data_IF_060509759353
#
_entry.id   IF_060509759353
#
_cell.length_a   1.000
_cell.length_b   1.000
_cell.length_c   1.000
_cell.angle_alpha   90.00
_cell.angle_beta   90.00
_cell.angle_gamma   90.00
#
_symmetry.space_group_name_H-M   'P 1'
#
loop_
_entity.id
_entity.type
_entity.pdbx_description
1 polymer ?
#
# COMPACT_ATOMS: atom_id res chain seq x y z
N UNK A 1 -0.47 29.46 -10.67
CA UNK A 1 -0.35 27.68 -11.50
C UNK A 1 -1.32 27.11 -12.07
N UNK A 2 -1.35 27.28 -13.44
CA UNK A 2 -2.82 26.63 -14.56
C UNK A 2 -2.99 25.50 -14.05
N UNK A 3 -4.54 25.33 -14.84
CA UNK A 3 -5.29 24.10 -14.01
C UNK A 3 -5.28 23.29 -15.26
N UNK A 4 -4.55 22.24 -15.26
CA UNK A 4 -4.68 20.94 -16.02
C UNK A 4 -5.98 20.04 -15.77
N UNK A 5 -6.38 19.26 -16.87
CA UNK A 5 -7.41 18.20 -16.99
C UNK A 5 -6.59 16.99 -16.80
N UNK A 6 -6.91 15.93 -15.81
CA UNK A 6 -5.87 14.77 -15.78
C UNK A 6 -7.14 13.62 -15.65
N UNK A 7 -6.89 12.73 -16.75
CA UNK A 7 -7.83 11.17 -16.86
C UNK A 7 -6.94 10.44 -16.03
N UNK A 8 -7.62 9.70 -15.00
CA UNK A 8 -7.07 8.88 -13.86
C UNK A 8 -7.64 7.57 -14.38
N UNK A 9 -6.94 6.45 -14.09
CA UNK A 9 -7.52 5.46 -14.58
C UNK A 9 -7.34 4.11 -13.00
N UNK A 10 -7.45 3.55 -12.18
CA UNK A 10 -7.28 3.25 -11.55
C UNK A 10 -7.83 1.28 -10.88
N UNK A 11 -6.94 0.58 -11.10
CA UNK A 11 -7.56 -0.96 -10.85
C UNK A 11 -7.68 -0.80 -9.34
N UNK A 12 -8.87 -1.90 -9.03
CA UNK A 12 -9.66 -2.03 -8.15
C UNK A 12 -10.06 -3.72 -8.23
N UNK A 13 -8.89 -4.68 -7.19
CA UNK A 13 -9.14 -5.64 -6.92
C UNK A 13 -10.44 -5.94 -6.27
N UNK A 14 -11.16 -6.86 -6.56
CA UNK A 14 -12.34 -7.60 -5.54
C UNK A 14 -13.52 -8.47 -6.47
N UNK A 15 -13.95 -9.30 -4.74
CA UNK A 15 -14.95 -10.12 -5.64
C UNK A 15 -16.16 -10.03 -5.80
N UNK A 16 -16.43 -8.46 -5.70
CA UNK A 16 -18.03 -7.87 -6.30
C UNK A 16 -18.07 -8.31 -7.75
N UNK A 17 -18.64 -8.56 -8.57
CA UNK A 17 -19.24 -8.65 -10.23
C UNK A 17 -19.80 -7.09 -9.87
N UNK A 18 -19.46 -6.67 -11.00
CA UNK A 18 -20.16 -5.51 -11.34
C UNK A 18 -20.86 -5.82 -12.50
N UNK A 19 -22.81 -5.74 -12.16
CA UNK A 19 -23.32 -6.26 -13.03
C UNK A 19 -24.49 -5.46 -13.13
N UNK A 20 -23.90 -4.00 -12.85
CA UNK A 20 -25.19 -3.34 -12.56
C UNK A 20 -25.10 -2.32 -14.35
N UNK A 21 -26.19 -2.40 -14.67
CA UNK A 21 -26.25 -1.80 -16.39
C UNK A 21 -26.37 -0.22 -16.59
N UNK A 22 -25.39 0.02 -17.14
CA UNK A 22 -25.59 1.27 -17.52
C UNK A 22 -26.46 1.41 -19.42
N UNK A 23 -27.73 2.13 -18.95
CA UNK A 23 -29.24 1.51 -19.41
C UNK A 23 -28.98 2.83 -20.79
N UNK A 24 -28.15 4.06 -20.62
CA UNK A 24 -27.80 4.90 -21.62
C UNK A 24 -26.82 4.16 -22.87
N UNK A 25 -25.76 3.56 -21.84
CA UNK A 25 -24.81 3.37 -23.27
C UNK A 25 -24.46 1.61 -24.15
N UNK A 26 -26.36 1.04 -23.12
CA UNK A 26 -25.86 -0.67 -23.16
C UNK A 26 -24.50 -1.67 -22.51
N UNK A 27 -24.44 -0.75 -21.62
CA UNK A 27 -23.41 -1.71 -21.07
C UNK A 27 -23.64 -2.54 -19.97
N UNK A 28 -23.73 -4.01 -19.77
CA UNK A 28 -24.51 -4.60 -18.49
C UNK A 28 -23.25 -4.41 -17.25
N UNK A 29 -22.19 -3.55 -17.33
CA UNK A 29 -20.96 -4.07 -16.26
C UNK A 29 -20.26 -2.87 -15.73
N UNK A 30 -21.23 -1.61 -16.04
CA UNK A 30 -20.28 -0.02 -15.58
C UNK A 30 -21.74 0.49 -15.19
N UNK A 31 -21.02 1.56 -14.42
CA UNK A 31 -22.16 2.35 -13.06
C UNK A 31 -21.03 3.62 -12.96
N UNK A 32 -21.96 4.76 -12.80
CA UNK A 32 -21.29 6.20 -12.24
C UNK A 32 -21.80 6.54 -11.05
N UNK A 33 -20.57 7.03 -9.93
CA UNK A 33 -20.72 7.05 -9.07
C UNK A 33 -20.18 8.77 -8.80
N UNK A 34 -20.94 9.90 -9.02
CA UNK A 34 -20.79 11.11 -9.21
C UNK A 34 -20.00 11.72 -10.21
N UNK A 35 -18.53 12.24 -10.39
CA UNK A 35 -17.53 12.26 -11.52
C UNK A 35 -16.54 10.56 -11.60
N UNK A 36 -17.27 9.82 -11.33
CA UNK A 36 -15.80 8.05 -10.83
C UNK A 36 -17.11 7.41 -11.91
N UNK A 37 -17.03 6.95 -13.05
CA UNK A 37 -17.07 5.55 -13.31
C UNK A 37 -16.53 4.51 -13.24
N UNK A 38 -17.27 3.75 -13.07
CA UNK A 38 -16.39 2.20 -12.55
C UNK A 38 -16.96 0.74 -13.58
N UNK A 39 -16.14 -0.09 -14.19
CA UNK A 39 -16.10 -0.49 -15.48
C UNK A 39 -15.54 -2.10 -14.81
N UNK A 40 -16.26 -2.92 -14.86
CA UNK A 40 -15.42 -4.54 -14.76
C UNK A 40 -14.55 -4.58 -15.40
N UNK A 41 -13.33 -4.98 -15.02
CA UNK A 41 -12.08 -4.91 -15.71
C UNK A 41 -12.20 -5.85 -17.10
N UNK A 42 -12.52 -6.99 -16.83
CA UNK A 42 -12.99 -7.73 -17.81
C UNK A 42 -14.28 -8.64 -18.23
N UNK A 43 -14.97 -7.98 -18.67
CA UNK A 43 -16.20 -8.62 -19.40
C UNK A 43 -16.08 -8.60 -20.92
N UNK A 44 -16.78 -10.10 -21.50
CA UNK A 44 -18.03 -10.43 -22.70
C UNK A 44 -19.06 -11.10 -22.40
N UNK A 45 -19.97 -11.23 -23.47
CA UNK A 45 -21.01 -11.31 -23.49
C UNK A 45 -21.08 -12.93 -23.20
N UNK A 46 -20.46 -13.34 -24.13
CA UNK A 46 -20.45 -14.89 -23.95
C UNK A 46 -19.48 -15.84 -22.60
N UNK A 47 -18.98 -15.26 -21.92
CA UNK A 47 -17.45 -15.72 -21.26
C UNK A 47 -18.11 -14.67 -19.73
N UNK A 48 -18.58 -13.97 -19.51
CA UNK A 48 -19.62 -12.90 -18.50
C UNK A 48 -17.98 -12.09 -17.49
N UNK A 49 -18.07 -12.60 -16.24
CA UNK A 49 -17.18 -11.35 -15.39
C UNK A 49 -16.05 -12.61 -15.18
N UNK A 50 -15.11 -12.36 -16.40
CA UNK A 50 -13.60 -13.02 -16.51
C UNK A 50 -12.44 -13.01 -15.00
N UNK A 51 -12.22 -11.55 -14.40
CA UNK A 51 -11.24 -11.30 -13.68
C UNK A 51 -12.24 -10.79 -12.41
N UNK A 52 -11.54 -11.11 -11.55
CA UNK A 52 -11.94 -10.36 -9.83
C UNK A 52 -11.07 -9.03 -9.54
N UNK A 53 -11.89 -7.99 -10.79
CA UNK A 53 -11.31 -6.53 -10.68
C UNK A 53 -12.20 -5.62 -11.25
N UNK A 54 -12.27 -4.43 -10.97
CA UNK A 54 -12.68 -3.27 -11.72
C UNK A 54 -11.83 -2.07 -12.39
N UNK A 55 -12.48 -1.16 -12.60
CA UNK A 55 -12.05 -0.29 -13.17
C UNK A 55 -12.69 1.02 -12.75
N UNK A 56 -11.72 1.68 -11.96
CA UNK A 56 -12.46 2.94 -11.88
C UNK A 56 -11.68 4.57 -12.76
N UNK A 57 -12.36 4.95 -13.24
CA UNK A 57 -12.26 6.24 -14.47
C UNK A 57 -12.90 7.41 -13.78
N UNK A 58 -11.89 8.72 -14.10
CA UNK A 58 -12.21 9.85 -14.00
C UNK A 58 -11.62 11.26 -14.29
N UNK A 59 -11.69 12.28 -14.26
CA UNK A 59 -11.17 13.47 -14.74
C UNK A 59 -11.16 14.15 -13.59
N UNK A 60 -10.07 14.85 -13.33
CA UNK A 60 -9.85 15.51 -12.28
C UNK A 60 -8.62 16.63 -12.66
N UNK A 61 -9.75 17.92 -12.57
CA UNK A 61 -8.82 19.37 -12.68
C UNK A 61 -7.62 20.25 -11.86
N UNK A 62 -6.44 19.86 -12.23
CA UNK A 62 -5.62 20.34 -11.07
C UNK A 62 -4.21 20.70 -11.28
N UNK A 63 -3.37 21.35 -10.28
CA UNK A 63 -2.71 22.01 -10.99
C UNK A 63 -0.89 20.99 -11.16
N UNK A 64 -0.96 19.94 -10.77
CA UNK A 64 -0.32 18.93 -10.51
C UNK A 64 -0.94 17.28 -10.91
N UNK A 65 -0.13 16.58 -11.41
CA UNK A 65 -0.64 14.83 -11.46
C UNK A 65 -1.16 14.11 -9.68
N UNK A 66 -0.06 14.68 -9.19
CA UNK A 66 0.02 13.96 -7.71
C UNK A 66 -1.41 14.82 -7.04
N UNK A 67 -1.93 15.58 -6.66
CA UNK A 67 -2.64 16.70 -6.46
C UNK A 67 -4.25 15.58 -6.97
N UNK A 68 -3.71 15.61 -8.34
CA UNK A 68 -4.65 14.96 -9.33
C UNK A 68 -5.44 13.58 -8.59
N UNK A 69 -4.47 12.68 -8.51
CA UNK A 69 -4.39 11.37 -8.04
C UNK A 69 -5.04 11.29 -6.75
N UNK A 70 -4.19 12.52 -5.45
CA UNK A 70 -4.92 12.21 -4.15
C UNK A 70 -6.24 12.72 -4.42
N UNK A 71 -6.74 13.88 -4.99
CA UNK A 71 -8.28 14.20 -5.08
C UNK A 71 -9.08 13.10 -5.37
N UNK A 72 -8.90 11.98 -6.46
CA UNK A 72 -9.61 10.90 -6.53
C UNK A 72 -9.45 9.88 -5.96
N UNK A 73 -8.60 9.40 -5.36
CA UNK A 73 -8.14 8.28 -4.51
C UNK A 73 -9.03 9.01 -3.21
N UNK A 74 -9.22 10.19 -3.07
CA UNK A 74 -10.01 11.04 -1.71
C UNK A 74 -11.58 10.37 -1.97
N UNK A 75 -11.76 10.74 -3.22
CA UNK A 75 -13.76 10.22 -3.74
C UNK A 75 -13.19 8.91 -3.45
N UNK A 76 -12.33 8.09 -4.24
CA UNK A 76 -12.57 6.41 -4.06
C UNK A 76 -12.11 5.74 -2.34
N UNK A 77 -11.77 6.52 -1.54
CA UNK A 77 -12.14 6.75 -0.28
C UNK A 77 -13.09 6.77 0.08
N UNK A 78 -14.07 7.71 -0.15
CA UNK A 78 -15.74 7.57 0.33
C UNK A 78 -16.64 6.35 -0.41
N UNK A 79 -16.02 5.98 -1.26
CA UNK A 79 -17.25 5.39 -2.40
C UNK A 79 -16.85 3.92 -1.89
N UNK A 80 -15.26 3.41 -2.15
CA UNK A 80 -15.08 1.87 -1.84
C UNK A 80 -15.53 1.23 -0.60
N UNK A 81 -15.35 1.59 0.53
CA UNK A 81 -15.42 1.04 1.78
C UNK A 81 -17.31 0.53 2.10
N UNK A 82 -18.16 1.42 1.12
CA UNK A 82 -19.27 1.68 1.10
C UNK A 82 -19.92 0.20 0.17
N UNK A 83 -19.23 0.31 -1.30
CA UNK A 83 -19.13 -0.85 -1.60
C UNK A 83 -19.00 -2.31 -1.01
N UNK A 84 -18.24 -2.00 -0.20
CA UNK A 84 -17.67 -3.54 0.51
C UNK A 84 -18.27 -3.85 1.53
N UNK A 85 -19.23 -2.90 2.33
CA UNK A 85 -19.69 -3.19 2.83
C UNK A 85 -21.29 -3.70 2.89
N UNK A 86 -21.79 -2.87 1.22
CA UNK A 86 -23.19 -3.60 0.62
C UNK A 86 -23.14 -4.99 -0.35
N UNK A 87 -21.38 -5.05 -0.75
CA UNK A 87 -21.08 -6.43 -1.61
C UNK A 87 -20.76 -7.43 -0.55
N UNK A 88 -20.36 -7.01 0.70
CA UNK A 88 -19.84 -8.08 1.64
C UNK A 88 -18.56 -8.51 1.24
N UNK A 89 -17.63 -8.10 0.37
CA UNK A 89 -16.68 -8.51 -0.51
C UNK A 89 -15.20 -8.00 -0.14
N UNK A 90 -14.55 -8.82 -0.18
CA UNK A 90 -12.81 -8.22 -0.19
C UNK A 90 -13.03 -7.34 -1.28
N UNK A 91 -12.12 -6.16 -1.35
CA UNK A 91 -11.86 -4.78 -1.60
C UNK A 91 -10.71 -4.28 -1.89
N UNK A 92 -9.82 -4.11 -2.58
CA UNK A 92 -8.60 -3.56 -2.47
C UNK A 92 -8.37 -2.52 -3.82
N UNK A 93 -7.54 -1.52 -3.48
CA UNK A 93 -7.17 -0.78 -4.56
C UNK A 93 -6.02 0.63 -4.00
N UNK A 94 -5.60 0.28 -2.77
CA UNK A 94 -4.27 1.26 -2.46
C UNK A 94 -2.98 1.18 -2.99
N UNK A 95 -2.15 -0.27 -3.34
CA UNK A 95 -1.82 -0.86 -3.57
C UNK A 95 -2.26 -1.41 -5.18
N UNK A 96 -3.09 -1.11 -5.95
CA UNK A 96 -3.04 -1.66 -7.31
C UNK A 96 -2.65 -0.90 -8.21
N UNK A 97 -2.63 -1.36 -9.34
CA UNK A 97 -2.06 0.05 -10.72
C UNK A 97 -2.75 1.11 -11.15
N UNK A 98 -2.51 2.00 -11.03
CA UNK A 98 -2.84 3.26 -11.91
C UNK A 98 -2.15 3.94 -12.78
N UNK A 99 -2.60 4.87 -13.51
CA UNK A 99 -2.47 5.59 -14.74
C UNK A 99 -3.13 7.18 -14.06
N UNK A 100 -2.24 8.37 -14.32
CA UNK A 100 -2.05 9.72 -14.66
C UNK A 100 -1.73 10.46 -15.69
N UNK A 101 -3.24 10.70 -16.79
CA UNK A 101 -2.33 10.83 -17.91
C UNK A 101 -2.93 12.74 -17.84
N UNK A 102 -2.34 13.65 -18.31
CA UNK A 102 -2.61 15.25 -18.39
C UNK A 102 -3.66 14.98 -19.97
N UNK A 103 -4.29 15.43 -20.07
CA UNK A 103 -5.19 16.02 -21.38
C UNK A 103 -4.07 16.60 -22.36
N UNK A 104 -3.97 16.17 -23.27
CA UNK A 104 -3.18 16.36 -24.82
C UNK A 104 -1.75 16.32 -24.85
N UNK A 105 -1.23 15.37 -23.35
CA UNK A 105 -0.06 14.93 -23.16
C UNK A 105 0.29 13.70 -24.21
N UNK A 106 1.45 13.47 -24.92
CA UNK A 106 2.36 12.16 -24.53
C UNK A 106 2.93 11.34 -23.85
N UNK A 107 2.59 11.93 -22.69
CA UNK A 107 3.53 11.58 -20.92
C UNK A 107 2.29 11.02 -20.66
N UNK A 108 2.27 9.82 -19.59
CA UNK A 108 1.52 9.60 -17.86
C UNK A 108 2.47 9.07 -17.03
N UNK A 109 1.92 9.20 -16.10
CA UNK A 109 2.35 8.55 -14.77
C UNK A 109 1.95 7.29 -14.56
N UNK A 110 2.70 6.03 -14.56
CA UNK A 110 1.87 5.13 -14.49
C UNK A 110 2.56 4.43 -13.03
N UNK A 111 1.65 3.93 -12.08
CA UNK A 111 2.08 3.10 -10.65
C UNK A 111 1.75 1.75 -11.64
N UNK A 112 2.49 0.93 -11.56
CA UNK A 112 3.01 -0.51 -11.81
C UNK A 112 2.67 -1.02 -10.50
N UNK A 113 1.62 -2.07 -9.85
CA UNK A 113 1.71 -2.84 -9.32
C UNK A 113 1.40 -4.38 -9.66
N UNK A 114 2.25 -5.39 -8.74
CA UNK A 114 1.74 -7.16 -9.19
C UNK A 114 1.72 -7.83 -8.18
N UNK A 115 1.08 -8.37 -7.54
CA UNK A 115 1.65 -9.70 -6.78
C UNK A 115 2.66 -10.17 -7.51
N UNK A 116 3.44 -10.58 -6.15
CA UNK A 116 4.84 -11.29 -6.24
C UNK A 116 4.08 -12.53 -5.49
N UNK A 117 4.43 -13.68 -5.94
CA UNK A 117 4.50 -14.82 -4.83
C UNK A 117 5.09 -14.65 -3.83
N UNK A 118 4.68 -15.72 -2.75
CA UNK A 118 5.82 -15.67 -1.40
C UNK A 118 7.37 -16.49 -1.62
N UNK A 119 7.73 -15.61 -1.59
CA UNK A 119 9.02 -16.62 -1.83
C UNK A 119 9.33 -16.85 -0.31
N UNK A 120 10.03 -18.20 -0.14
CA UNK A 120 10.82 -18.66 0.95
C UNK A 120 12.28 -18.43 1.89
N UNK A 121 12.11 -18.08 2.68
CA UNK A 121 13.24 -17.48 3.20
C UNK A 121 13.82 -18.42 4.43
N UNK A 122 15.34 -18.82 4.38
CA UNK A 122 16.32 -19.99 4.80
C UNK A 122 15.79 -19.33 6.19
N UNK A 123 16.09 -20.49 6.77
CA UNK A 123 16.06 -19.89 8.60
C UNK A 123 17.56 -20.68 8.63
N UNK A 124 18.52 -19.85 8.51
CA UNK A 124 20.02 -20.39 8.93
C UNK A 124 20.60 -20.18 9.99
N UNK A 125 21.57 -20.37 10.25
CA UNK A 125 22.84 -20.41 11.62
C UNK A 125 22.32 -18.91 12.03
N UNK A 126 22.22 -17.79 11.56
CA UNK A 126 21.86 -16.64 12.07
C UNK A 126 20.60 -16.14 12.82
N UNK A 127 19.40 -17.11 11.94
CA UNK A 127 18.58 -16.87 12.60
C UNK A 127 18.04 -17.92 13.73
N UNK A 128 18.49 -19.04 13.77
CA UNK A 128 18.56 -20.22 14.67
C UNK A 128 19.53 -20.11 16.01
N UNK A 129 20.54 -18.94 15.66
CA UNK A 129 21.68 -18.35 17.15
C UNK A 129 20.34 -17.46 17.50
N UNK A 130 19.86 -16.30 16.64
CA UNK A 130 18.96 -15.56 17.48
C UNK A 130 17.37 -16.05 18.21
N UNK A 131 17.28 -17.02 17.33
CA UNK A 131 16.21 -18.03 18.56
C UNK A 131 16.87 -18.81 19.67
N UNK A 132 17.51 -19.10 19.43
CA UNK A 132 18.79 -19.56 21.34
C UNK A 132 18.70 -18.66 22.16
N UNK A 133 19.23 -17.55 21.64
CA UNK A 133 19.43 -16.47 22.38
C UNK A 133 18.13 -15.98 22.92
N UNK A 134 16.65 -15.62 22.15
CA UNK A 134 15.69 -15.39 22.59
C UNK A 134 14.47 -16.23 23.13
N UNK A 135 14.63 -17.46 22.90
CA UNK A 135 14.19 -18.64 24.37
C UNK A 135 14.68 -18.53 25.91
N UNK A 136 15.86 -18.06 25.75
CA UNK A 136 16.42 -17.99 27.30
C UNK A 136 16.37 -16.61 27.68
N UNK A 137 15.92 -15.93 26.66
CA UNK A 137 15.95 -14.51 27.19
C UNK A 137 14.48 -14.01 28.32
N UNK A 138 14.91 -13.54 29.13
CA UNK A 138 13.32 -13.22 29.98
C UNK A 138 13.43 -11.71 30.23
N UNK A 139 14.47 -10.87 28.87
CA UNK A 139 14.09 -9.45 28.58
C UNK A 139 12.61 -8.82 28.21
N UNK A 140 12.10 -10.04 26.99
CA UNK A 140 11.11 -9.71 26.14
C UNK A 140 9.81 -10.48 26.92
N UNK A 141 8.73 -10.44 27.12
CA UNK A 141 7.74 -11.11 27.40
C UNK A 141 6.99 -11.28 26.15
N UNK A 142 6.28 -12.78 26.44
CA UNK A 142 5.59 -13.82 25.18
C UNK A 142 4.57 -13.12 24.65
N UNK A 143 3.82 -12.13 25.28
CA UNK A 143 3.18 -11.52 24.43
C UNK A 143 3.68 -10.51 23.26
N UNK A 144 4.48 -10.06 23.72
CA UNK A 144 5.33 -9.05 22.38
C UNK A 144 5.18 -10.04 21.15
N UNK A 145 6.12 -11.04 21.21
CA UNK A 145 5.84 -12.57 20.46
C UNK A 145 4.55 -13.02 19.76
N UNK A 146 3.70 -13.15 20.35
CA UNK A 146 1.94 -13.71 20.05
C UNK A 146 1.38 -12.45 19.31
N UNK A 147 1.82 -11.26 19.47
CA UNK A 147 1.43 -9.93 18.65
C UNK A 147 2.19 -9.46 17.54
N UNK A 148 3.47 -9.69 17.49
CA UNK A 148 4.40 -9.57 16.54
C UNK A 148 3.99 -10.45 15.08
N UNK A 149 3.80 -11.81 15.73
CA UNK A 149 3.25 -13.03 14.68
C UNK A 149 2.39 -12.42 14.31
N UNK A 150 0.96 -12.19 14.95
CA UNK A 150 -0.23 -12.02 14.42
C UNK A 150 -0.11 -10.58 13.48
N UNK A 151 0.60 -9.59 14.00
CA UNK A 151 1.01 -8.61 13.21
C UNK A 151 1.54 -8.76 11.69
N UNK A 152 2.88 -10.30 11.69
CA UNK A 152 3.23 -10.86 10.52
C UNK A 152 2.13 -11.32 8.98
N UNK A 153 1.60 -12.14 10.16
CA UNK A 153 -0.02 -12.66 9.57
C UNK A 153 -1.16 -12.07 9.13
N UNK A 154 -1.09 -10.72 9.84
CA UNK A 154 -2.46 -9.48 9.56
C UNK A 154 -2.48 -9.15 7.86
N UNK A 155 -3.45 -9.08 6.97
CA UNK A 155 -3.70 -8.31 6.13
C UNK A 155 -4.04 -7.07 6.56
N UNK A 156 -4.39 -6.31 5.73
CA UNK A 156 -4.71 -4.77 6.13
C UNK A 156 -3.15 -3.94 6.92
N UNK A 157 -3.48 -2.52 6.53
CA UNK A 157 -2.33 -1.39 6.59
C UNK A 157 -2.96 -1.48 8.25
N UNK A 158 -4.37 -0.95 8.49
CA UNK A 158 -4.32 -0.24 10.04
C UNK A 158 -4.94 -1.62 10.38
N UNK A 159 -5.39 -2.70 10.48
CA UNK A 159 -5.05 -4.30 11.43
C UNK A 159 -3.63 -4.19 12.16
N UNK A 160 -2.54 -4.48 11.00
CA UNK A 160 -1.69 -4.77 11.05
C UNK A 160 -0.59 -3.42 11.90
N UNK A 161 -0.88 -2.14 11.48
CA UNK A 161 -0.56 -1.02 12.91
C UNK A 161 -0.96 -1.37 14.29
N UNK A 162 -2.03 -1.49 13.89
CA UNK A 162 -2.69 -2.14 15.59
C UNK A 162 -2.18 -3.04 16.25
N UNK A 163 -1.75 -4.18 15.41
CA UNK A 163 -1.28 -5.53 16.00
C UNK A 163 0.62 -4.92 16.64
N UNK A 164 1.35 -4.27 15.82
CA UNK A 164 1.89 -3.71 16.10
C UNK A 164 2.23 -2.74 17.32
N UNK A 165 1.34 -2.02 17.25
CA UNK A 165 1.41 -1.50 18.88
C UNK A 165 0.91 -1.93 19.72
N UNK A 166 -0.14 -3.15 19.43
CA UNK A 166 0.29 -4.21 20.90
C UNK A 166 1.38 -4.85 21.36
N UNK A 167 1.83 -5.37 19.98
CA UNK A 167 3.44 -5.38 20.57
C UNK A 167 4.27 -4.71 21.16
N UNK A 168 4.25 -3.53 20.91
CA UNK A 168 5.10 -2.62 21.21
C UNK A 168 4.94 -2.28 22.77
N UNK A 169 3.48 -2.22 23.04
CA UNK A 169 3.10 -2.06 24.22
C UNK A 169 3.15 -3.32 25.24
N UNK A 170 2.98 -4.05 24.78
CA UNK A 170 3.76 -5.26 25.75
C UNK A 170 4.80 -5.76 25.72
N UNK A 171 5.74 -5.32 25.06
CA UNK A 171 7.52 -5.25 25.13
C UNK A 171 7.33 -4.10 26.04
N UNK A 172 6.99 -3.28 26.02
CA UNK A 172 6.87 -1.93 27.03
C UNK A 172 6.30 -1.73 28.84
N UNK A 173 5.14 -3.05 28.38
CA UNK A 173 4.75 -3.47 30.08
C UNK A 173 5.51 -3.46 31.14
N UNK A 174 5.66 -2.78 31.97
CA UNK A 174 6.01 -3.22 33.31
C UNK A 174 5.20 -3.04 34.18
N UNK A 175 4.75 -3.91 35.05
CA UNK A 175 3.96 -4.47 36.22
C UNK A 175 4.34 -3.75 37.24
N UNK A 176 4.42 -2.60 37.78
CA UNK A 176 4.81 -2.04 39.29
C UNK A 176 3.18 -2.22 40.22
N UNK A 177 3.81 -3.12 40.92
CA UNK A 177 2.70 -3.07 42.32
C UNK A 177 1.05 -3.65 41.62
N UNK A 178 0.92 -4.32 40.58
CA UNK A 178 -0.24 -4.70 39.67
C UNK A 178 -0.97 -3.71 39.02
N UNK A 179 -0.02 -2.21 38.83
CA UNK A 179 -0.95 -1.23 38.31
C UNK A 179 -0.03 -0.99 37.11
N UNK A 180 -0.71 -0.84 35.76
CA UNK A 180 0.62 -0.23 34.65
C UNK A 180 1.10 0.49 34.76
N UNK A 181 2.60 1.36 34.51
CA UNK A 181 3.05 2.43 34.55
C UNK A 181 3.24 2.67 33.05
N UNK A 182 2.78 4.00 32.22
CA UNK A 182 2.96 4.38 30.75
C UNK A 182 4.24 4.30 30.42
N UNK A 183 5.16 3.62 29.21
CA UNK A 183 6.53 3.55 29.90
C UNK A 183 6.79 4.27 28.36
N UNK A 184 6.35 5.46 28.14
CA UNK A 184 6.86 6.65 26.91
C UNK A 184 8.16 6.78 26.86
N UNK A 185 8.79 6.60 27.89
CA UNK A 185 10.60 6.14 27.79
C UNK A 185 11.25 5.40 26.87
N UNK A 186 10.51 3.69 27.20
CA UNK A 186 10.57 2.68 26.15
C UNK A 186 10.32 2.67 24.49
N UNK A 187 9.16 3.80 24.47
CA UNK A 187 8.71 3.98 23.34
C UNK A 187 9.12 5.02 22.41
N UNK A 188 9.65 5.36 23.08
CA UNK A 188 11.08 6.99 22.52
C UNK A 188 12.23 5.86 22.42
N UNK A 189 12.87 5.14 23.33
CA UNK A 189 14.43 4.98 22.91
C UNK A 189 14.41 3.53 21.68
N UNK A 190 13.17 3.02 21.16
CA UNK A 190 13.10 1.80 20.57
C UNK A 190 12.52 2.44 19.12
N UNK A 191 11.51 3.59 19.06
CA UNK A 191 11.04 3.93 17.64
C UNK A 191 11.79 5.40 17.75
N UNK A 192 12.83 5.60 18.53
CA UNK A 192 13.06 7.57 18.58
C UNK A 192 12.13 8.51 18.77
N UNK A 193 12.10 9.66 19.66
CA UNK A 193 11.23 10.78 19.91
C UNK A 193 10.53 10.77 19.04
N UNK A 194 10.88 10.87 17.78
CA UNK A 194 9.71 11.47 16.40
C UNK A 194 8.43 11.01 16.11
N UNK A 195 8.92 9.58 16.15
CA UNK A 195 8.00 8.34 15.69
C UNK A 195 7.00 7.75 16.88
N UNK A 196 7.61 7.41 18.21
CA UNK A 196 7.51 7.59 19.53
C UNK A 196 5.86 8.19 19.92
N UNK A 197 6.52 9.87 19.66
CA UNK A 197 5.41 10.97 19.28
C UNK A 197 3.96 10.60 18.75
N UNK A 198 4.60 10.48 17.61
CA UNK A 198 3.60 10.29 16.01
C UNK A 198 2.44 9.26 16.56
N UNK A 199 2.83 8.09 17.35
CA UNK A 199 2.14 7.02 17.43
C UNK A 199 1.30 6.72 18.60
N UNK A 200 2.37 7.07 19.95
CA UNK A 200 1.70 7.33 21.33
C UNK A 200 1.84 8.45 21.90
N UNK A 201 1.72 9.48 21.48
CA UNK A 201 0.88 10.80 21.74
C UNK A 201 -0.39 10.41 22.60
N UNK A 202 -0.88 11.00 23.66
CA UNK A 202 -2.37 10.94 24.17
C UNK A 202 -3.17 11.78 23.21
N UNK A 203 -4.37 10.87 23.61
CA UNK A 203 -5.92 11.89 21.81
C UNK A 203 -5.75 12.06 20.32
N UNK A 204 -4.35 12.68 20.39
CA UNK A 204 -3.95 12.24 18.80
C UNK A 204 -2.89 11.23 18.09
N UNK A 205 -2.21 10.29 18.91
CA UNK A 205 -1.28 9.71 17.99
C UNK A 205 -2.15 8.70 17.61
N UNK A 206 -1.13 7.60 16.65
CA UNK A 206 -1.88 6.84 15.58
C UNK A 206 -2.55 5.71 16.08
N UNK A 207 -2.14 5.19 17.62
CA UNK A 207 -2.74 4.30 18.33
C UNK A 207 -4.10 4.51 18.80
N UNK A 208 -4.01 5.97 19.35
CA UNK A 208 -5.43 6.21 20.37
C UNK A 208 -6.29 6.36 19.30
N UNK A 209 -6.24 7.14 17.96
CA UNK A 209 -6.82 7.16 16.85
C UNK A 209 -8.03 6.10 16.31
N UNK A 210 -6.51 5.12 16.22
CA UNK A 210 -7.36 3.74 15.52
C UNK A 210 -7.89 2.89 16.48
N UNK A 211 -7.88 2.99 18.09
CA UNK A 211 -8.83 2.31 18.94
C UNK A 211 -10.01 2.89 19.20
N UNK A 212 -9.68 4.05 19.30
CA UNK A 212 -10.95 5.04 19.14
C UNK A 212 -11.88 4.77 18.17
N UNK A 213 -11.74 4.23 17.05
CA UNK A 213 -12.88 4.33 15.92
C UNK A 213 -12.21 5.53 15.05
N UNK A 214 -11.34 6.52 15.06
CA UNK A 214 -10.65 7.05 13.97
C UNK A 214 -9.82 6.63 13.23
N UNK A 215 -10.44 6.77 12.09
CA UNK A 215 -9.90 5.89 10.87
C UNK A 215 -8.19 7.03 10.07
N UNK A 216 -7.04 6.35 9.48
CA UNK A 216 -6.14 6.82 9.34
C UNK A 216 -6.81 7.94 8.11
N UNK A 217 -5.95 9.00 8.12
CA UNK A 217 -6.51 9.97 6.58
C UNK A 217 -5.66 9.64 5.67
N UNK A 218 -5.60 9.78 4.54
CA UNK A 218 -5.27 9.56 3.42
C UNK A 218 -3.98 10.74 3.17
N UNK A 219 -4.70 12.15 3.56
CA UNK A 219 -3.81 13.48 3.58
C UNK A 219 -2.40 13.84 4.35
N UNK A 220 -3.34 12.90 5.52
CA UNK A 220 -2.17 13.29 6.95
C UNK A 220 -1.41 12.21 6.92
N UNK A 221 -1.76 10.90 7.03
CA UNK A 221 -1.03 9.35 7.77
C UNK A 221 -0.96 8.70 6.20
N UNK A 222 -1.12 9.26 5.19
CA UNK A 222 -0.95 8.51 3.63
C UNK A 222 0.27 8.68 2.91
N UNK A 223 1.33 9.95 4.21
CA UNK A 223 2.61 10.28 3.55
C UNK A 223 3.76 9.45 3.83
N UNK A 224 3.60 8.72 4.27
CA UNK A 224 4.49 7.59 4.92
C UNK A 224 4.39 6.02 5.16
N UNK A 225 5.29 4.99 5.13
CA UNK A 225 4.97 3.90 5.79
C UNK A 225 4.92 3.47 7.00
N UNK A 226 4.29 4.13 7.77
CA UNK A 226 4.35 3.66 9.06
C UNK A 226 4.63 1.55 9.41
N UNK A 227 4.41 0.94 8.88
CA UNK A 227 4.59 -0.22 8.89
C UNK A 227 6.09 -0.26 8.96
N UNK A 228 6.61 -0.09 7.66
CA UNK A 228 7.95 -0.31 7.56
C UNK A 228 8.99 0.38 9.10
N UNK A 229 8.62 1.68 8.84
CA UNK A 229 9.25 2.41 9.92
C UNK A 229 8.94 1.49 11.57
N UNK A 230 7.98 1.36 12.23
CA UNK A 230 8.03 0.55 13.07
C UNK A 230 8.71 -0.37 12.97
N UNK A 231 8.89 -1.33 12.16
CA UNK A 231 9.44 -3.08 11.71
C UNK A 231 11.10 -2.25 11.93
N UNK A 232 11.40 -1.53 10.91
CA UNK A 232 12.80 -1.37 11.04
C UNK A 232 13.61 -0.92 12.60
N UNK A 233 12.41 0.00 13.37
CA UNK A 233 13.22 0.33 14.43
C UNK A 233 13.08 -0.38 15.67
N UNK A 234 11.91 -1.33 15.44
CA UNK A 234 11.86 -2.48 16.44
C UNK A 234 12.96 -3.89 16.26
N UNK A 235 13.38 -4.36 14.81
CA UNK A 235 14.36 -4.88 14.35
C UNK A 235 15.72 -4.52 14.93
N UNK A 236 16.01 -3.17 14.87
CA UNK A 236 17.40 -2.58 15.15
C UNK A 236 17.35 -2.28 16.56
N UNK A 237 15.84 -2.04 17.47
CA UNK A 237 16.55 -2.45 18.72
C UNK A 237 16.88 -3.91 19.31
N UNK A 238 16.33 -5.01 18.67
CA UNK A 238 16.43 -6.63 19.22
C UNK A 238 17.95 -6.78 18.87
N UNK A 239 18.70 -6.59 17.62
CA UNK A 239 20.04 -6.49 16.58
C UNK A 239 21.00 -5.76 18.16
N UNK A 240 20.53 -4.29 18.64
CA UNK A 240 21.29 -3.59 19.50
C UNK A 240 21.21 -3.99 20.66
N UNK A 241 20.10 -4.28 21.25
CA UNK A 241 20.06 -4.80 22.83
C UNK A 241 19.76 -5.88 23.32
N UNK A 242 18.81 -6.34 22.88
CA UNK A 242 18.17 -7.65 22.86
C UNK A 242 19.41 -8.51 22.74
N UNK A 243 19.95 -9.03 21.84
CA UNK A 243 20.89 -9.91 21.43
C UNK A 243 22.63 -9.76 20.79
N UNK A 244 22.26 -7.94 21.24
CA UNK A 244 23.74 -7.27 20.89
C UNK A 244 24.46 -7.67 19.99
N UNK A 245 24.06 -8.00 18.63
CA UNK A 245 24.58 -8.68 17.80
C UNK A 245 23.50 -8.49 16.08
N UNK A 246 23.88 -8.35 14.68
CA UNK A 246 23.33 -8.10 14.02
C UNK A 246 23.18 -9.38 13.43
N UNK A 247 21.98 -10.48 14.25
CA UNK A 247 21.67 -11.40 13.54
C UNK A 247 20.13 -11.59 12.52
N UNK A 248 19.42 -10.33 12.97
CA UNK A 248 17.83 -10.04 12.08
C UNK A 248 18.40 -8.93 11.27
N UNK A 249 17.66 -8.96 10.01
CA UNK A 249 18.21 -7.87 9.13
C UNK A 249 16.80 -6.92 9.43
N UNK A 250 17.23 -6.13 8.87
CA UNK A 250 16.58 -4.50 9.11
C UNK A 250 15.84 -4.08 7.61
N UNK A 251 16.11 -4.84 6.68
CA UNK A 251 15.65 -3.88 5.12
C UNK A 251 14.84 -4.98 4.61
N UNK A 252 13.80 -5.49 5.57
CA UNK A 252 12.80 -6.40 5.22
C UNK A 252 11.89 -5.72 4.65
N UNK A 253 10.98 -5.87 3.45
CA UNK A 253 10.06 -4.92 2.58
C UNK A 253 8.58 -5.74 2.81
N UNK A 254 8.00 -4.22 3.32
CA UNK A 254 6.77 -5.08 3.74
C UNK A 254 5.74 -4.94 2.84
N UNK A 255 4.72 -5.77 2.71
CA UNK A 255 4.11 -6.65 3.66
C UNK A 255 5.32 -7.96 3.49
N UNK A 256 5.68 -7.99 5.24
CA UNK A 256 6.55 -9.22 5.73
C UNK A 256 5.79 -10.65 5.20
N UNK A 257 6.52 -11.60 4.43
CA UNK A 257 6.11 -12.36 3.72
C UNK A 257 4.76 -13.33 4.38
N UNK A 258 3.91 -13.39 3.07
CA UNK A 258 2.67 -14.01 3.99
C UNK A 258 2.33 -14.83 2.32
N UNK A 259 1.80 -16.01 2.90
CA UNK A 259 1.59 -17.07 2.00
C UNK A 259 0.54 -16.76 1.17
N UNK A 260 0.00 -15.27 0.69
CA UNK A 260 -1.30 -14.86 0.07
C UNK A 260 -0.28 -13.99 -1.01
N UNK A 261 0.95 -13.94 -0.68
CA UNK A 261 1.97 -12.90 -1.33
C UNK A 261 2.84 -11.84 -1.09
N UNK A 262 2.80 -10.45 -1.33
CA UNK A 262 2.71 -9.53 -1.20
C UNK A 262 3.28 -8.45 -2.52
N UNK A 263 3.03 -7.36 -3.04
CA UNK A 263 3.08 -6.31 -3.79
C UNK A 263 4.77 -5.99 -4.47
N UNK A 264 4.92 -5.97 -5.79
CA UNK A 264 6.29 -5.68 -6.48
C UNK A 264 5.85 -4.46 -6.75
N UNK A 265 6.00 -2.60 -6.79
CA UNK A 265 5.52 -1.93 -7.15
C UNK A 265 6.73 -0.92 -7.57
N UNK A 266 6.66 -0.51 -8.94
CA UNK A 266 7.24 1.15 -9.16
C UNK A 266 6.80 1.82 -10.04
N UNK A 267 7.02 3.28 -10.21
CA UNK A 267 6.11 4.24 -10.70
C UNK A 267 7.05 4.79 -11.65
N UNK A 268 6.99 5.20 -12.73
CA UNK A 268 7.67 5.50 -13.67
C UNK A 268 6.82 6.57 -14.92
N UNK A 269 7.03 7.80 -15.32
CA UNK A 269 6.33 8.26 -16.43
C UNK A 269 6.99 7.46 -17.99
N UNK A 270 5.49 7.05 -18.52
CA UNK A 270 5.89 6.56 -19.91
C UNK A 270 5.26 7.13 -20.91
N UNK A 271 6.06 7.22 -22.01
CA UNK A 271 5.11 7.60 -23.51
C UNK A 271 5.14 7.00 -24.32
N UNK A 272 4.19 6.78 -25.18
CA UNK A 272 3.99 6.15 -26.65
C UNK A 272 5.31 6.24 -27.61
N UNK A 273 5.86 5.69 -27.82
CA UNK A 273 6.60 5.40 -29.17
C UNK A 273 6.13 6.39 -30.64
N UNK A 274 4.90 5.92 -30.53
CA UNK A 274 4.06 6.79 -32.15
C UNK A 274 3.66 7.85 -31.43
N UNK A 275 3.70 8.64 -30.57
CA UNK A 275 3.67 10.32 -29.90
C UNK A 275 2.04 10.04 -29.62
N UNK A 276 1.55 9.34 -29.27
CA UNK A 276 -0.11 9.03 -29.10
C UNK A 276 -0.05 9.48 -27.77
N UNK A 277 -1.43 10.14 -27.34
CA UNK A 277 -1.57 11.24 -26.18
C UNK A 277 -2.93 9.82 -25.50
N UNK A 278 -3.25 9.34 -26.19
CA UNK A 278 -4.27 8.07 -25.64
C UNK A 278 -3.65 6.91 -24.56
N UNK A 279 -4.05 6.75 -23.05
CA UNK A 279 -3.10 5.62 -22.50
C UNK A 279 -4.27 4.94 -22.01
N UNK A 280 -4.14 3.76 -21.84
CA UNK A 280 -5.36 2.93 -21.20
C UNK A 280 -4.16 1.76 -19.99
N UNK A 281 -4.89 2.15 -18.85
CA UNK A 281 -4.15 0.82 -17.90
C UNK A 281 -4.04 -0.26 -18.11
N UNK A 282 -5.12 -0.82 -19.10
CA UNK A 282 -5.18 -2.24 -19.08
C UNK A 282 -4.16 -2.77 -20.20
N UNK A 283 -3.78 -1.88 -21.51
CA UNK A 283 -2.82 -1.86 -21.99
C UNK A 283 -1.61 -1.89 -21.66
N UNK A 284 -1.58 -0.54 -20.91
CA UNK A 284 0.16 -0.54 -20.65
C UNK A 284 0.04 -1.64 -19.64
N UNK A 285 -1.10 -2.31 -19.07
CA UNK A 285 -0.26 -3.51 -18.29
C UNK A 285 -0.21 -4.86 -18.58
N UNK A 286 -0.77 -4.83 -20.24
CA UNK A 286 -0.75 -6.28 -20.84
C UNK A 286 0.96 -6.26 -21.26
N UNK A 287 1.51 -5.04 -21.91
CA UNK A 287 2.49 -4.64 -22.59
C UNK A 287 4.22 -4.98 -21.19
N UNK A 288 3.75 -4.73 -20.20
CA UNK A 288 4.42 -5.03 -18.83
C UNK A 288 5.04 -6.46 -18.77
N UNK A 289 6.68 -6.33 -18.79
CA UNK A 289 7.52 -7.57 -19.30
C UNK A 289 6.85 -8.38 -17.68
N UNK A 290 6.71 -9.80 -18.02
CA UNK A 290 6.29 -10.66 -16.88
C UNK A 290 8.00 -11.31 -15.80
N UNK A 291 9.09 -10.65 -16.34
CA UNK A 291 10.42 -10.84 -15.75
C UNK A 291 10.02 -10.03 -13.87
N UNK A 292 10.66 -10.93 -13.33
CA UNK A 292 10.70 -9.79 -11.44
C UNK A 292 11.73 -8.90 -11.41
N UNK A 293 12.53 -9.19 -12.15
CA UNK A 293 13.90 -8.37 -12.36
C UNK A 293 13.91 -7.21 -13.21
N UNK A 294 13.31 -6.88 -14.20
CA UNK A 294 13.25 -5.90 -15.09
C UNK A 294 11.91 -5.38 -14.58
N UNK A 295 12.49 -3.96 -14.29
CA UNK A 295 11.04 -2.70 -14.06
C UNK A 295 10.85 -2.21 -15.35
N UNK A 296 10.13 -2.27 -16.88
CA UNK A 296 9.79 -2.06 -17.57
C UNK A 296 8.78 -2.69 -18.78
N UNK A 297 9.03 -2.58 -19.97
CA UNK A 297 8.04 -3.22 -20.95
C UNK A 297 9.02 -4.20 -21.92
N UNK A 298 8.03 -4.67 -22.32
CA UNK A 298 8.42 -6.20 -23.01
C UNK A 298 8.96 -5.45 -24.56
N UNK A 299 9.86 -6.21 -24.98
CA UNK A 299 10.82 -5.96 -26.96
C UNK A 299 9.86 -5.46 -27.49
N UNK A 300 9.32 -4.21 -28.16
CA UNK A 300 8.57 -3.53 -29.27
C UNK A 300 7.38 -3.38 -28.68
N UNK A 301 7.20 -2.96 -27.79
CA UNK A 301 5.90 -2.32 -27.08
C UNK A 301 5.97 -1.14 -27.75
N UNK A 302 4.88 -0.92 -27.87
CA UNK A 302 3.95 0.69 -28.47
C UNK A 302 4.66 1.62 -27.01
N UNK A 303 5.34 1.69 -25.95
CA UNK A 303 5.83 2.26 -24.80
C UNK A 303 7.45 2.43 -24.46
N UNK A 304 7.25 3.30 -24.35
CA UNK A 304 8.81 3.50 -23.31
C UNK A 304 9.00 4.68 -22.15
N UNK A 305 9.67 3.80 -21.34
CA UNK A 305 9.86 4.80 -20.05
C UNK A 305 10.80 5.95 -20.71
N UNK A 306 10.58 7.19 -19.46
CA UNK A 306 10.93 8.69 -19.72
C UNK A 306 12.23 8.21 -18.65
N UNK A 307 13.35 8.47 -19.34
CA UNK A 307 14.37 8.89 -18.66
C UNK A 307 14.30 9.35 -17.66
N UNK A 308 15.69 9.13 -16.39
CA UNK A 308 15.73 8.95 -15.16
C UNK A 308 15.72 10.57 -14.63
N UNK A 309 16.47 11.97 -15.53
CA UNK A 309 16.73 12.97 -15.62
C UNK A 309 15.53 13.36 -15.49
N UNK A 310 15.19 13.45 -16.81
CA UNK A 310 13.48 13.92 -17.09
C UNK A 310 12.50 13.58 -16.54
N UNK A 311 12.25 12.03 -16.00
CA UNK A 311 11.27 11.61 -14.45
C UNK A 311 11.23 12.82 -13.58
N UNK A 312 12.33 13.21 -12.90
CA UNK A 312 12.87 13.97 -11.64
C UNK A 312 12.45 15.00 -11.84
N UNK A 313 12.72 15.47 -13.47
CA UNK A 313 11.83 17.11 -13.56
C UNK A 313 10.35 17.37 -13.72
N UNK A 314 9.83 15.94 -14.03
CA UNK A 314 8.37 15.92 -14.39
C UNK A 314 7.64 15.72 -13.21
N UNK A 315 8.52 14.92 -12.18
CA UNK A 315 7.64 15.34 -10.75
C UNK A 315 8.02 16.48 -10.26
N UNK A 316 8.55 17.65 -10.56
CA UNK A 316 8.48 18.97 -10.04
C UNK A 316 7.58 19.63 -10.98
N UNK A 317 7.14 19.56 -12.23
CA UNK A 317 6.32 20.65 -13.17
C UNK A 317 5.33 19.56 -13.68
N UNK A 318 5.02 18.48 -13.30
CA UNK A 318 3.65 17.69 -14.14
C UNK A 318 2.73 17.73 -12.74
#
# INVERSE_FOLDING_TARGET
MSKNIYKIEHKITTLAKNAVPDKDKNLYHTFSIGDITFEHWDFNIRDGWLENAWLAKGEITSSSFLKAINSFRGKLWKIVPRIALISQSYIEYHFEPFIVSKKDSDKVFFHYARDRKSGGLMFMEKEKQALDELLVSAKVPDEFYYYWNDAVNTFGYSAKLLLMFSALEALAKKRDKGKFQKPINLYTYILGKRLANKIFTQTVGLRHRLVHGEYLSPKQDGKKNYLDLIHKKVISFFNKKILSKPLLSEDVVNPQRHFYGGKSEWHRFVKRVDNGTNFELKNLLGEVTNDPMIAGFRDNTEYELVDVNTHNNLLKVY
#
